data_IF_317864007063
#
_entry.id   IF_317864007063
#
_cell.length_a   1.000
_cell.length_b   1.000
_cell.length_c   1.000
_cell.angle_alpha   90.00
_cell.angle_beta   90.00
_cell.angle_gamma   90.00
#
_symmetry.space_group_name_H-M   'P 1'
#
loop_
_entity.id
_entity.type
_entity.pdbx_description
1 polymer ?
#
# COMPACT_ATOMS: atom_id res chain seq x y z
N UNK A 1 -3.44 -10.64 -13.91
CA UNK A 1 -4.28 -11.30 -13.51
C UNK A 1 -4.46 -9.98 -11.82
N UNK A 2 -5.15 -8.77 -12.09
CA UNK A 2 -5.37 -7.80 -10.86
C UNK A 2 -5.88 -8.67 -9.52
N UNK A 3 -5.17 -8.07 -8.52
CA UNK A 3 -5.19 -9.20 -7.11
C UNK A 3 -5.55 -8.30 -6.19
N UNK A 4 -6.38 -8.05 -5.33
CA UNK A 4 -6.84 -7.39 -4.22
C UNK A 4 -5.99 -7.82 -3.49
N UNK A 5 -4.94 -6.30 -2.52
CA UNK A 5 -4.31 -6.60 -1.36
C UNK A 5 -5.20 -6.08 -0.27
N UNK A 6 -5.08 -7.51 0.98
CA UNK A 6 -5.92 -6.58 2.11
C UNK A 6 -4.73 -5.84 3.07
N UNK A 7 -5.26 -4.46 3.31
CA UNK A 7 -4.25 -3.72 3.76
C UNK A 7 -5.32 -2.96 4.97
N UNK A 8 -6.40 -2.58 4.70
CA UNK A 8 -7.43 -2.29 5.50
C UNK A 8 -7.42 -3.12 7.15
N UNK A 9 -7.82 -2.35 7.98
CA UNK A 9 -7.08 -2.77 9.34
C UNK A 9 -5.94 -3.17 10.09
N UNK A 10 -5.03 -3.53 8.76
CA UNK A 10 -3.50 -4.26 9.44
C UNK A 10 -2.78 -3.45 10.69
N UNK A 11 -1.97 -3.80 11.69
CA UNK A 11 -1.25 -3.19 12.17
C UNK A 11 -0.05 -2.75 11.30
N UNK A 12 0.68 -1.98 11.71
CA UNK A 12 1.49 -1.04 11.19
C UNK A 12 3.22 -2.04 10.64
N UNK A 13 3.47 -3.03 11.64
CA UNK A 13 4.38 -3.97 11.18
C UNK A 13 3.98 -5.05 10.18
N UNK A 14 2.72 -5.19 9.45
CA UNK A 14 2.24 -5.75 8.53
C UNK A 14 1.98 -5.06 7.16
N UNK A 15 1.76 -3.86 7.38
CA UNK A 15 1.87 -2.88 6.56
C UNK A 15 3.39 -2.62 6.28
N UNK A 16 4.46 -2.63 6.68
CA UNK A 16 5.87 -2.86 6.15
C UNK A 16 6.53 -4.33 5.89
N UNK A 17 5.28 -5.49 6.26
CA UNK A 17 5.60 -6.38 5.59
C UNK A 17 5.16 -6.78 4.07
N UNK A 18 3.75 -6.05 3.59
CA UNK A 18 3.28 -6.23 2.50
C UNK A 18 4.10 -5.29 1.58
N UNK A 19 4.28 -4.16 2.02
CA UNK A 19 5.77 -2.89 1.34
C UNK A 19 6.69 -4.23 0.97
N UNK A 20 7.20 -4.61 1.50
CA UNK A 20 8.61 -5.60 1.12
C UNK A 20 8.02 -6.66 0.66
N UNK A 21 7.04 -7.26 0.53
CA UNK A 21 6.27 -8.45 -0.24
C UNK A 21 6.54 -8.29 -1.43
N UNK A 22 5.85 -6.64 -1.75
CA UNK A 22 5.58 -6.24 -3.05
C UNK A 22 6.11 -5.38 -3.54
N UNK A 23 7.33 -5.10 -2.95
CA UNK A 23 8.85 -4.10 -3.84
C UNK A 23 7.80 -2.95 -3.71
N UNK A 24 7.41 -2.51 -2.76
CA UNK A 24 6.47 -1.29 -3.44
C UNK A 24 7.69 0.45 -2.38
N UNK A 25 8.50 -0.30 -1.68
CA UNK A 25 9.73 0.59 -1.32
C UNK A 25 9.11 1.93 -0.75
N UNK A 26 7.74 1.61 -0.08
CA UNK A 26 6.99 2.45 0.99
C UNK A 26 7.38 2.41 2.42
N UNK A 27 7.80 3.12 2.95
CA UNK A 27 7.69 3.33 4.42
C UNK A 27 6.54 2.84 5.17
N UNK A 28 6.51 2.97 6.63
CA UNK A 28 5.41 2.53 7.21
C UNK A 28 4.48 3.49 7.07
N UNK A 29 4.98 4.68 7.62
CA UNK A 29 3.93 6.31 7.61
C UNK A 29 2.86 6.41 5.81
N UNK A 30 4.09 6.21 5.10
CA UNK A 30 3.41 6.19 3.85
C UNK A 30 2.34 4.68 3.41
N UNK A 31 2.49 3.78 3.85
CA UNK A 31 2.06 2.60 3.81
C UNK A 31 0.36 2.85 4.94
N UNK A 32 0.50 3.80 6.14
CA UNK A 32 -0.14 3.74 7.33
C UNK A 32 -1.22 5.15 6.54
N UNK A 33 -0.91 5.73 5.05
CA UNK A 33 -1.60 6.88 4.77
C UNK A 33 -2.61 6.14 3.49
N UNK A 34 -1.51 5.22 2.47
CA UNK A 34 -2.46 4.44 1.69
C UNK A 34 -3.73 3.80 2.28
N UNK A 35 -3.36 3.10 3.46
CA UNK A 35 -4.62 2.30 4.18
C UNK A 35 -5.47 3.20 4.96
N UNK A 36 -5.17 4.34 5.21
CA UNK A 36 -6.05 5.00 5.75
C UNK A 36 -7.13 6.02 4.14
N UNK A 37 -6.57 6.15 3.12
CA UNK A 37 -7.09 6.48 1.58
C UNK A 37 -8.02 5.18 1.30
N UNK A 38 -7.52 3.65 1.57
CA UNK A 38 -8.25 2.75 1.02
C UNK A 38 -9.77 2.32 2.10
N UNK A 39 -9.16 2.91 3.46
CA UNK A 39 -9.86 2.42 4.52
C UNK A 39 -11.61 3.98 4.32
N UNK A 40 -10.88 4.68 3.68
CA UNK A 40 -12.04 5.76 3.49
C UNK A 40 -13.16 5.20 2.41
N UNK A 41 -12.36 4.55 1.00
CA UNK A 41 -12.96 4.39 0.54
C UNK A 41 -13.59 2.97 0.26
N UNK A 42 -13.81 2.54 1.40
CA UNK A 42 -14.73 0.63 1.87
C UNK A 42 -14.15 0.18 1.15
N UNK A 43 -12.61 -0.37 0.88
CA UNK A 43 -12.25 -1.33 -0.40
C UNK A 43 -10.68 -1.38 -0.36
N UNK A 44 -9.94 -2.52 0.19
CA UNK A 44 -8.67 -2.55 -0.31
C UNK A 44 -8.65 -2.32 -1.60
N UNK A 45 -7.38 -1.86 -2.03
CA UNK A 45 -6.61 -1.37 -3.24
C UNK A 45 -5.76 -2.47 -4.15
N UNK A 46 -5.82 -3.20 -5.18
CA UNK A 46 -5.54 -3.76 -5.83
C UNK A 46 -3.75 -3.39 -5.99
N UNK A 47 -3.12 -4.83 -6.83
CA UNK A 47 -1.70 -4.90 -6.72
C UNK A 47 -1.00 -3.78 -7.88
N UNK A 48 -2.31 -3.33 -8.80
CA UNK A 48 -1.70 -2.07 -9.74
C UNK A 48 -1.79 -0.65 -9.19
N UNK A 49 -2.67 -1.10 -7.83
CA UNK A 49 -3.07 0.53 -7.34
C UNK A 49 -1.75 0.95 -6.12
N UNK A 50 -1.47 -0.43 -6.27
CA UNK A 50 -0.59 -0.33 -4.68
C UNK A 50 1.05 0.34 -5.22
N UNK A 51 1.31 -0.17 -6.22
CA UNK A 51 2.29 -0.22 -7.61
C UNK A 51 2.63 1.26 -8.22
N UNK A 52 1.52 1.67 -8.35
CA UNK A 52 0.97 3.24 -8.92
C UNK A 52 1.78 4.11 -7.93
N UNK A 53 1.00 4.01 -6.49
CA UNK A 53 1.36 4.82 -5.76
C UNK A 53 2.72 4.91 -5.40
N UNK A 54 3.42 3.65 -5.36
CA UNK A 54 4.79 3.69 -4.66
C UNK A 54 5.46 4.24 -6.35
N UNK A 55 5.04 3.94 -7.21
CA UNK A 55 6.07 4.48 -8.34
C UNK A 55 6.35 5.98 -8.26
N UNK A 56 4.92 6.59 -8.02
CA UNK A 56 4.69 8.10 -8.14
C UNK A 56 5.13 8.80 -6.66
N UNK A 57 5.24 8.35 -5.84
CA UNK A 57 6.06 8.67 -3.86
C UNK A 57 7.50 8.59 -4.31
N UNK A 58 7.60 7.49 -5.02
CA UNK A 58 9.36 7.19 -5.06
C UNK A 58 10.41 8.64 -5.10
N UNK A 59 11.34 8.70 -4.24
CA UNK A 59 12.18 9.96 -4.56
C UNK A 59 13.03 10.04 -5.85
N UNK A 60 12.90 8.68 -6.68
CA UNK A 60 13.46 8.79 -8.02
C UNK A 60 12.44 9.26 -8.90
N UNK A 61 11.60 9.95 -8.81
CA UNK A 61 10.56 10.07 -10.04
C UNK A 61 11.19 11.79 -10.42
#
# INVERSE_FOLDING_TARGET
MIREIAIIGKKPAALVEISRKYLLALSQEEMEVVQAHFSRLGRNPTDIELEMIAQTWSEHC
#
